data_IF_361020488837
#
_entry.id   IF_361020488837
#
_cell.length_a   1.000
_cell.length_b   1.000
_cell.length_c   1.000
_cell.angle_alpha   90.00
_cell.angle_beta   90.00
_cell.angle_gamma   90.00
#
_symmetry.space_group_name_H-M   'P 1'
#
loop_
_entity.id
_entity.type
_entity.pdbx_description
1 polymer ?
#
# COMPACT_ATOMS: atom_id res chain seq x y z
N UNK A 1 -25.33 -1.50 -76.72
CA UNK A 1 -24.91 -0.09 -76.07
C UNK A 1 -25.63 -0.33 -74.52
N UNK A 2 -24.45 -1.22 -73.61
CA UNK A 2 -24.68 -1.87 -72.40
C UNK A 2 -23.99 -1.21 -71.82
N UNK A 3 -24.17 -0.26 -70.73
CA UNK A 3 -23.85 0.65 -70.37
C UNK A 3 -23.90 -0.37 -68.70
N UNK A 4 -22.22 -0.72 -68.25
CA UNK A 4 -21.92 -2.03 -67.43
C UNK A 4 -21.91 -0.73 -65.68
N UNK A 5 -22.83 -0.77 -64.67
CA UNK A 5 -22.43 -0.60 -63.51
C UNK A 5 -21.17 -1.30 -62.87
N UNK A 6 -20.49 -0.86 -62.33
CA UNK A 6 -19.39 -0.81 -61.44
C UNK A 6 -19.68 -0.73 -60.19
N UNK A 7 -19.98 -1.85 -59.46
CA UNK A 7 -20.30 -1.85 -58.04
C UNK A 7 -19.09 -1.56 -57.41
N UNK A 8 -18.30 -0.53 -56.62
CA UNK A 8 -17.18 -0.84 -55.87
C UNK A 8 -17.97 -0.86 -54.51
N UNK A 9 -17.65 -2.33 -53.95
CA UNK A 9 -17.85 -2.16 -52.75
C UNK A 9 -16.26 -2.30 -51.88
N UNK A 10 -16.79 -0.70 -51.14
CA UNK A 10 -15.62 -0.39 -50.04
C UNK A 10 -15.94 -1.53 -48.65
N UNK A 11 -14.94 -2.52 -48.84
CA UNK A 11 -15.02 -3.08 -47.28
C UNK A 11 -14.60 -1.84 -46.25
N UNK A 12 -15.13 -1.76 -45.55
CA UNK A 12 -14.60 -0.77 -44.19
C UNK A 12 -14.33 -1.74 -42.90
N UNK A 13 -12.96 -2.28 -42.86
CA UNK A 13 -12.38 -2.83 -41.93
C UNK A 13 -12.31 -2.19 -40.81
N UNK A 14 -13.49 -1.73 -40.12
CA UNK A 14 -13.43 -1.57 -38.52
C UNK A 14 -12.41 -2.05 -37.92
N UNK A 15 -11.50 -1.34 -37.74
CA UNK A 15 -10.48 -2.03 -36.64
C UNK A 15 -10.73 -1.02 -35.07
N UNK A 16 -11.31 -2.39 -34.35
CA UNK A 16 -11.96 -2.29 -33.00
C UNK A 16 -10.58 -2.30 -32.49
N UNK A 17 -9.81 -1.23 -32.48
CA UNK A 17 -8.82 -0.73 -31.33
C UNK A 17 -9.56 -0.67 -29.61
N UNK A 18 -9.32 -2.17 -29.41
CA UNK A 18 -9.57 -1.80 -27.76
C UNK A 18 -8.51 -1.37 -27.28
N UNK A 19 -8.64 -0.28 -27.10
CA UNK A 19 -7.84 0.75 -25.90
C UNK A 19 -8.39 0.27 -24.19
N UNK A 20 -7.24 -0.93 -24.29
CA UNK A 20 -7.21 -0.83 -22.42
C UNK A 20 -7.20 0.28 -21.77
N UNK A 21 -7.99 1.40 -21.72
CA UNK A 21 -7.46 2.02 -20.48
C UNK A 21 -7.27 1.34 -19.22
N UNK A 22 -5.63 1.63 -18.89
CA UNK A 22 -5.27 1.72 -17.79
C UNK A 22 -6.46 1.95 -16.71
N UNK A 23 -7.03 1.01 -15.62
CA UNK A 23 -7.59 1.18 -14.99
C UNK A 23 -7.04 2.12 -13.80
N UNK A 24 -7.55 3.73 -13.86
CA UNK A 24 -7.01 4.56 -12.95
C UNK A 24 -7.80 3.98 -11.57
N UNK A 25 -6.43 3.51 -10.59
CA UNK A 25 -6.65 3.12 -9.52
C UNK A 25 -7.72 3.82 -8.71
N UNK A 26 -9.19 2.99 -8.84
CA UNK A 26 -10.18 4.04 -7.52
C UNK A 26 -9.90 3.89 -6.34
N UNK A 27 -8.53 3.79 -5.62
CA UNK A 27 -8.05 4.06 -4.46
C UNK A 27 -8.70 6.09 -4.02
N UNK A 28 -8.88 5.91 -2.76
CA UNK A 28 -9.19 7.29 -2.42
C UNK A 28 -8.08 7.81 -2.10
N UNK A 29 -7.15 6.97 -1.31
CA UNK A 29 -5.70 7.39 -1.06
C UNK A 29 -4.52 6.69 -1.72
N UNK A 30 -3.51 7.41 -1.23
CA UNK A 30 -1.96 6.76 -1.54
C UNK A 30 -1.12 7.13 -0.79
N UNK A 31 -0.35 6.00 -0.02
CA UNK A 31 0.37 5.61 0.67
C UNK A 31 2.13 5.86 0.54
N UNK A 32 2.54 6.63 1.63
CA UNK A 32 4.18 6.41 1.51
C UNK A 32 4.77 5.96 2.79
N UNK A 33 5.88 5.61 2.49
CA UNK A 33 6.40 5.18 3.76
C UNK A 33 7.84 5.56 3.61
N UNK A 34 8.48 6.52 4.49
CA UNK A 34 9.32 7.16 4.68
C UNK A 34 10.51 5.97 5.70
N UNK A 35 11.20 5.24 5.17
CA UNK A 35 12.07 4.18 5.69
C UNK A 35 13.57 4.86 6.78
N UNK A 36 13.59 5.63 6.71
CA UNK A 36 14.82 6.45 7.28
C UNK A 36 13.93 7.06 9.01
N UNK A 37 12.38 7.11 8.42
CA UNK A 37 11.69 8.25 9.77
C UNK A 37 11.60 7.24 10.16
N UNK A 38 11.01 6.22 9.62
CA UNK A 38 10.29 5.06 9.97
C UNK A 38 8.59 5.32 10.21
N UNK A 39 8.22 6.35 9.30
CA UNK A 39 7.06 6.56 9.41
C UNK A 39 5.92 6.58 7.83
N UNK A 40 4.74 6.03 8.14
CA UNK A 40 3.85 5.96 7.23
C UNK A 40 3.02 6.82 7.12
N UNK A 41 2.89 7.83 5.59
CA UNK A 41 1.55 8.96 5.86
C UNK A 41 0.71 8.65 4.36
N UNK A 42 -0.46 8.84 4.73
CA UNK A 42 -1.61 8.63 4.43
C UNK A 42 -1.98 9.77 3.26
N UNK A 43 -2.26 9.84 2.06
CA UNK A 43 -2.62 11.13 0.97
C UNK A 43 -3.86 10.74 0.83
N UNK A 44 -4.61 12.11 0.68
CA UNK A 44 -5.76 12.58 -0.20
C UNK A 44 -5.60 12.86 -1.72
N UNK A 45 -6.51 12.61 -2.06
CA UNK A 45 -6.49 13.66 -3.24
C UNK A 45 -6.68 15.09 -3.21
N UNK A 46 -5.87 16.08 -3.64
CA UNK A 46 -6.60 17.67 -4.03
C UNK A 46 -7.67 17.93 -4.61
N UNK A 47 -7.80 19.09 -5.06
CA UNK A 47 -9.05 19.45 -6.45
C UNK A 47 -8.76 19.35 -7.64
N UNK A 48 -7.63 19.04 -7.96
CA UNK A 48 -6.88 18.67 -9.10
C UNK A 48 -7.03 17.40 -9.08
N UNK A 49 -7.02 16.32 -8.63
CA UNK A 49 -7.08 14.96 -8.31
C UNK A 49 -5.73 14.16 -8.10
N UNK A 50 -4.59 14.87 -7.63
CA UNK A 50 -3.40 14.56 -7.26
C UNK A 50 -3.04 14.49 -5.38
N UNK A 51 -2.63 13.05 -5.27
CA UNK A 51 -2.21 13.10 -3.70
C UNK A 51 -1.52 13.49 -3.10
N UNK A 52 -1.66 14.88 -2.69
CA UNK A 52 -1.05 16.11 -2.15
C UNK A 52 -1.50 16.53 -0.43
N UNK A 53 -2.46 15.59 -0.53
CA UNK A 53 -3.40 16.20 0.88
C UNK A 53 -2.84 14.85 2.26
N UNK A 54 -2.23 15.10 2.64
CA UNK A 54 -1.52 14.60 3.77
C UNK A 54 -2.97 14.15 5.15
N UNK A 55 -3.38 13.23 5.67
CA UNK A 55 -4.58 13.08 6.09
C UNK A 55 -3.84 12.49 7.40
N UNK A 56 -3.04 11.87 7.38
CA UNK A 56 -2.56 10.43 8.50
C UNK A 56 -1.04 10.19 8.46
N UNK A 57 -0.18 10.76 9.78
CA UNK A 57 0.64 9.78 10.07
C UNK A 57 0.78 8.42 11.07
N UNK A 58 1.62 7.66 10.44
CA UNK A 58 1.49 6.35 11.52
C UNK A 58 2.99 5.87 11.87
N UNK A 59 3.71 5.63 13.10
CA UNK A 59 4.75 5.55 13.24
C UNK A 59 4.89 4.12 13.28
N UNK A 60 5.64 3.56 12.36
CA UNK A 60 6.08 1.95 11.90
C UNK A 60 7.50 1.86 12.23
N UNK A 61 8.02 0.60 11.94
CA UNK A 61 9.29 -0.04 12.08
C UNK A 61 9.23 -0.45 10.39
N UNK A 62 10.00 -0.67 9.56
CA UNK A 62 10.53 -1.47 8.85
C UNK A 62 11.69 -2.00 8.94
N UNK A 63 12.57 -2.76 7.83
CA UNK A 63 13.72 -3.43 8.12
C UNK A 63 14.77 -3.28 6.92
N UNK A 64 16.06 -3.65 7.36
CA UNK A 64 17.12 -3.26 5.90
C UNK A 64 16.68 -3.65 4.63
N UNK A 65 16.24 -4.76 5.01
CA UNK A 65 15.69 -5.95 2.97
C UNK A 65 14.19 -5.08 2.50
N UNK A 66 13.69 -4.19 3.57
CA UNK A 66 12.06 -3.24 3.06
C UNK A 66 12.40 -2.54 1.21
N UNK A 67 11.91 -3.24 0.46
CA UNK A 67 12.49 -2.25 -1.19
C UNK A 67 12.00 -0.94 -0.96
N UNK A 68 13.18 -0.23 -1.55
CA UNK A 68 12.17 1.13 -2.30
C UNK A 68 11.69 0.96 -3.85
N UNK A 69 10.53 1.95 -4.12
CA UNK A 69 9.70 1.73 -5.08
C UNK A 69 7.93 2.30 -5.03
N UNK A 70 7.92 1.58 -6.08
CA UNK A 70 6.12 2.53 -5.86
C UNK A 70 5.76 1.11 -6.36
N UNK A 71 4.76 0.61 -5.45
CA UNK A 71 3.86 -0.64 -5.71
C UNK A 71 2.19 -0.22 -5.26
N UNK A 72 1.58 -1.27 -5.44
CA UNK A 72 0.56 -1.75 -5.30
C UNK A 72 -0.21 -2.92 -4.12
N UNK A 73 -0.96 -2.35 -3.50
CA UNK A 73 -1.47 -3.68 -2.83
C UNK A 73 -2.19 -4.61 -3.30
N UNK A 74 -2.12 -5.46 -2.85
CA UNK A 74 -2.55 -7.02 -3.77
C UNK A 74 -3.55 -8.16 -2.86
N UNK A 75 -3.55 -7.87 -2.10
CA UNK A 75 -4.11 -8.85 -1.12
C UNK A 75 -4.41 -8.08 0.69
N UNK A 76 -5.59 -8.67 1.44
CA UNK A 76 -5.63 -8.40 2.71
C UNK A 76 -5.98 -10.01 3.58
N UNK A 77 -5.65 -10.04 4.54
CA UNK A 77 -5.65 -10.56 5.93
C UNK A 77 -6.06 -10.41 7.10
N UNK A 78 -6.85 -11.14 7.73
CA UNK A 78 -7.25 -10.06 9.07
C UNK A 78 -6.09 -10.81 9.91
N UNK A 79 -5.59 -12.00 9.51
CA UNK A 79 -4.76 -12.63 10.42
C UNK A 79 -3.90 -13.33 9.82
N UNK A 80 -2.24 -13.12 9.33
CA UNK A 80 -1.36 -13.87 8.45
C UNK A 80 -0.06 -14.01 9.75
N UNK A 81 0.00 -15.23 9.20
CA UNK A 81 1.28 -16.00 9.66
C UNK A 81 2.96 -15.31 8.94
N UNK A 82 3.26 -15.10 9.81
CA UNK A 82 5.14 -14.16 9.41
C UNK A 82 5.85 -15.25 9.34
N UNK A 83 7.19 -14.79 9.38
CA UNK A 83 8.59 -15.31 9.71
C UNK A 83 8.73 -15.48 11.03
N UNK A 84 9.53 -16.32 11.66
CA UNK A 84 9.57 -16.40 13.04
C UNK A 84 8.73 -17.05 14.03
N UNK A 85 7.41 -17.98 13.13
CA UNK A 85 6.33 -18.38 13.94
C UNK A 85 5.63 -17.42 14.79
N UNK A 86 5.46 -16.42 14.05
CA UNK A 86 4.60 -15.36 15.38
C UNK A 86 3.19 -14.70 13.88
N UNK A 87 2.19 -13.99 14.16
CA UNK A 87 0.93 -13.48 13.61
C UNK A 87 0.99 -12.30 13.36
N UNK A 88 0.79 -11.53 12.39
CA UNK A 88 0.43 -10.18 12.35
C UNK A 88 -1.09 -10.44 12.12
N UNK A 89 -1.37 -9.32 12.30
CA UNK A 89 -3.01 -8.96 12.73
C UNK A 89 -3.07 -7.66 11.28
N UNK A 90 -4.17 -7.88 10.54
CA UNK A 90 -4.80 -6.87 9.58
C UNK A 90 -4.17 -6.61 8.45
N UNK A 91 -3.40 -7.89 7.81
CA UNK A 91 -2.16 -7.76 7.34
C UNK A 91 -2.49 -7.29 5.91
N UNK A 92 -1.87 -6.21 4.63
CA UNK A 92 -1.79 -5.83 3.64
C UNK A 92 -0.60 -6.32 2.86
N UNK A 93 -0.80 -7.27 1.72
CA UNK A 93 0.38 -6.98 1.19
C UNK A 93 0.71 -5.75 0.13
N UNK A 94 2.14 -5.57 0.47
CA UNK A 94 2.45 -4.12 -0.86
C UNK A 94 3.05 -4.65 -2.01
N UNK A 95 3.85 -6.17 -1.74
CA UNK A 95 4.55 -6.75 -3.08
C UNK A 95 5.72 -7.90 -2.56
N UNK A 96 5.08 -8.53 -3.49
CA UNK A 96 6.19 -9.96 -2.97
C UNK A 96 5.78 -10.43 -0.99
N UNK A 97 6.76 -10.84 -0.70
CA UNK A 97 6.13 -10.91 1.05
C UNK A 97 6.20 -9.98 1.61
N UNK A 98 6.12 -8.69 1.54
CA UNK A 98 6.37 -7.47 2.35
C UNK A 98 4.63 -6.60 2.16
N UNK A 99 4.66 -6.59 3.74
CA UNK A 99 2.88 -6.99 3.96
C UNK A 99 3.03 -5.06 4.97
N UNK A 100 2.05 -4.65 5.15
CA UNK A 100 1.84 -3.70 6.08
C UNK A 100 1.48 -4.71 7.25
N UNK A 101 1.53 -4.62 8.26
CA UNK A 101 0.55 -5.61 9.78
C UNK A 101 1.28 -4.81 10.56
N UNK A 102 0.17 -5.38 11.56
CA UNK A 102 0.57 -4.92 13.31
C UNK A 102 1.73 -5.39 13.65
N UNK A 103 2.26 -5.01 14.70
CA UNK A 103 3.27 -5.33 16.00
C UNK A 103 2.43 -7.16 15.88
N UNK A 104 3.72 -7.90 15.79
CA UNK A 104 3.50 -9.20 15.46
C UNK A 104 3.06 -10.10 17.14
N UNK A 105 2.49 -10.82 16.98
CA UNK A 105 1.85 -11.68 18.34
C UNK A 105 2.34 -13.50 18.11
N UNK A 106 2.85 -13.69 19.03
CA UNK A 106 2.99 -15.19 19.69
C UNK A 106 2.11 -16.02 18.68
N UNK A 107 0.98 -16.06 19.35
CA UNK A 107 -0.23 -16.46 18.60
C UNK A 107 -1.40 -15.85 17.84
N UNK A 108 -2.54 -16.17 17.18
CA UNK A 108 -3.38 -16.27 16.32
C UNK A 108 -4.20 -15.36 17.51
N UNK A 109 -3.85 -14.99 19.00
CA UNK A 109 -4.38 -14.17 19.65
C UNK A 109 -4.15 -13.00 20.29
N UNK A 110 -5.28 -11.94 20.33
CA UNK A 110 -5.18 -10.54 20.64
C UNK A 110 -3.99 -10.22 22.19
N UNK A 111 -4.35 -11.12 23.09
CA UNK A 111 -3.53 -11.29 23.98
C UNK A 111 -1.97 -11.14 24.07
N UNK A 112 -1.51 -12.00 23.19
CA UNK A 112 -0.15 -12.60 23.06
C UNK A 112 0.72 -11.47 22.45
N UNK A 113 0.40 -10.35 22.17
CA UNK A 113 1.19 -8.85 22.03
C UNK A 113 2.95 -9.46 22.27
N UNK A 114 3.76 -9.38 20.93
CA UNK A 114 5.15 -9.19 21.27
C UNK A 114 5.30 -7.97 21.76
N UNK A 115 5.50 -7.66 23.24
CA UNK A 115 5.80 -5.83 23.80
C UNK A 115 7.04 -5.10 23.52
N UNK A 116 8.15 -6.68 23.61
CA UNK A 116 9.60 -6.09 22.96
C UNK A 116 9.75 -5.64 21.55
N UNK A 117 8.90 -6.07 20.67
CA UNK A 117 9.16 -5.58 19.25
C UNK A 117 7.87 -4.10 19.62
N UNK A 118 6.87 -4.32 19.91
CA UNK A 118 6.32 -3.25 19.92
C UNK A 118 6.92 -1.92 20.71
N UNK A 119 7.49 -2.09 21.44
CA UNK A 119 8.70 -0.60 21.69
C UNK A 119 9.94 -0.64 20.65
N UNK A 120 10.08 -1.28 19.90
CA UNK A 120 11.08 -0.86 18.79
C UNK A 120 10.22 -0.76 17.49
N UNK A 121 8.67 0.25 17.98
CA UNK A 121 8.35 0.86 16.75
C UNK A 121 8.82 2.44 16.60
N UNK A 122 8.94 3.12 15.67
CA UNK A 122 9.67 4.00 15.02
C UNK A 122 11.42 3.96 14.85
N UNK A 123 11.93 2.24 15.15
CA UNK A 123 12.81 1.73 14.76
C UNK A 123 12.99 1.06 13.59
N UNK A 124 14.55 0.78 12.69
CA UNK A 124 14.36 0.01 11.67
C UNK A 124 14.31 -1.35 12.47
N UNK A 125 13.56 -2.49 12.68
CA UNK A 125 13.84 -3.56 13.38
C UNK A 125 12.64 -4.95 12.69
N UNK A 126 12.34 -4.92 11.32
CA UNK A 126 11.51 -5.50 10.78
C UNK A 126 12.54 -6.50 10.01
N UNK A 127 12.04 -7.87 9.41
CA UNK A 127 12.75 -8.47 8.40
C UNK A 127 12.75 -7.89 7.18
N UNK A 128 11.86 -6.46 7.08
CA UNK A 128 11.22 -6.14 5.67
C UNK A 128 9.71 -5.73 5.85
N UNK A 129 9.20 -6.35 6.49
CA UNK A 129 7.91 -5.98 6.43
C UNK A 129 7.42 -4.45 7.30
N UNK A 130 6.52 -3.83 7.04
CA UNK A 130 6.20 -2.53 7.65
C UNK A 130 5.69 -2.90 8.92
N UNK A 131 5.69 -2.59 9.95
CA UNK A 131 5.12 -2.86 11.34
C UNK A 131 4.19 -1.83 11.90
N UNK A 132 3.22 -2.46 12.35
CA UNK A 132 2.60 -0.89 12.52
C UNK A 132 1.82 -1.13 13.81
N UNK A 133 1.33 -0.17 14.88
CA UNK A 133 -0.05 -0.45 15.65
C UNK A 133 -0.95 -0.90 15.13
N UNK A 134 -1.54 -1.80 15.65
CA UNK A 134 -2.83 -2.85 15.36
C UNK A 134 -4.02 -1.54 15.16
N UNK A 135 -4.10 -0.34 15.91
CA UNK A 135 -5.04 0.45 15.89
C UNK A 135 -4.70 1.34 14.34
N UNK A 136 -3.05 1.31 13.99
CA UNK A 136 -3.11 2.34 13.23
C UNK A 136 -3.13 1.28 11.80
N UNK A 137 -2.18 0.13 11.51
CA UNK A 137 -2.91 -0.96 10.39
C UNK A 137 -4.36 -0.98 9.94
N UNK A 138 -5.00 -1.49 11.18
CA UNK A 138 -6.74 -1.20 10.76
C UNK A 138 -7.26 -0.54 10.14
N UNK A 139 -6.63 0.78 10.53
CA UNK A 139 -7.22 1.77 9.49
C UNK A 139 -6.66 1.71 8.27
N UNK A 140 -5.60 1.11 7.76
CA UNK A 140 -5.41 1.10 6.66
C UNK A 140 -5.98 -0.11 5.60
N UNK A 141 -6.08 -1.41 6.60
CA UNK A 141 -7.07 -2.14 6.43
C UNK A 141 -8.08 -1.77 6.28
N UNK A 142 -9.11 -1.21 6.18
CA UNK A 142 -10.58 -1.07 6.51
C UNK A 142 -10.56 -0.13 5.62
N UNK A 143 -9.79 1.02 5.34
CA UNK A 143 -10.26 2.14 4.63
C UNK A 143 -9.25 2.09 3.34
N UNK A 144 -8.27 1.71 2.71
CA UNK A 144 -7.16 1.84 1.90
C UNK A 144 -7.72 -0.08 0.81
N UNK A 145 -8.23 0.35 -0.21
CA UNK A 145 -8.80 -1.00 -1.07
C UNK A 145 -7.39 -1.27 -1.62
N UNK A 146 -7.51 -2.79 -1.88
CA UNK A 146 -6.97 -3.31 -2.99
C UNK A 146 -6.43 -2.62 -4.52
N UNK A 147 -5.04 -2.20 -4.78
CA UNK A 147 -4.56 -1.82 -5.80
C UNK A 147 -4.27 0.07 -5.40
N UNK A 148 -4.04 -0.11 -3.75
CA UNK A 148 -4.08 1.46 -3.35
C UNK A 148 -2.29 1.51 -3.85
N UNK A 149 -1.68 2.40 -4.01
CA UNK A 149 -0.34 3.12 -4.04
C UNK A 149 0.10 2.91 -3.00
N UNK A 150 1.28 2.51 -2.99
CA UNK A 150 2.45 2.97 -2.07
C UNK A 150 3.55 2.96 -2.36
N UNK A 151 4.17 4.28 -2.07
CA UNK A 151 5.90 4.80 -2.53
C UNK A 151 6.67 3.93 -0.94
N UNK A 152 7.48 3.74 -1.00
CA UNK A 152 8.87 3.35 -0.28
C UNK A 152 10.56 3.40 -0.71
N UNK A 153 10.30 4.82 0.28
CA UNK A 153 11.32 5.08 0.25
C UNK A 153 12.56 5.78 1.20
N UNK A 154 13.57 5.97 1.03
CA UNK A 154 14.92 6.44 2.21
C UNK A 154 15.43 7.88 2.13
N UNK A 155 15.11 8.87 2.79
CA UNK A 155 15.57 9.91 2.89
C UNK A 155 15.12 10.52 3.82
N UNK A 156 16.21 11.55 4.33
CA UNK A 156 16.38 12.57 4.99
C UNK A 156 15.34 13.59 4.82
N UNK A 157 14.06 13.60 4.65
CA UNK A 157 12.88 14.31 4.30
C UNK A 157 12.13 14.51 5.42
N UNK A 158 11.29 16.16 5.63
CA UNK A 158 10.85 16.05 6.86
C UNK A 158 9.16 15.96 6.45
N UNK A 159 8.72 15.19 7.16
CA UNK A 159 7.24 14.37 7.25
C UNK A 159 6.24 15.83 7.27
N UNK A 160 5.28 15.77 6.44
CA UNK A 160 4.24 17.29 6.65
C UNK A 160 3.51 16.65 7.72
N UNK A 161 3.34 15.62 8.69
CA UNK A 161 2.41 15.31 9.85
C UNK A 161 3.15 14.69 10.56
N UNK A 162 3.33 14.92 11.73
CA UNK A 162 4.20 13.80 13.02
C UNK A 162 2.81 12.71 13.26
N UNK A 163 3.53 11.43 13.37
CA UNK A 163 2.77 10.47 13.70
C UNK A 163 2.37 10.51 15.86
N UNK A 164 1.37 10.34 15.77
CA UNK A 164 0.93 10.32 17.29
C UNK A 164 2.05 9.42 17.82
N UNK A 165 2.46 9.93 19.46
CA UNK A 165 3.39 8.91 20.04
C UNK A 165 2.57 7.54 20.39
N UNK A 166 3.54 7.06 20.36
CA UNK A 166 2.97 5.30 20.69
C UNK A 166 3.41 5.02 22.17
N UNK A 167 2.81 4.92 23.45
CA UNK A 167 2.68 4.80 24.54
C UNK A 167 4.02 4.12 24.66
N UNK A 168 4.90 3.65 26.00
CA UNK A 168 5.59 2.64 26.17
C UNK A 168 5.66 1.94 27.31
#
# INVERSE_FOLDING_TARGET
RSLGILVFCLLLFGLCGTAFAAEKTKSPYCITVNLTANVVTVYEKDAAGNYTVPIKAFRCSGGTDTPEGTFRTSAKYEWRALYGNVWGQYATRITGPYLFHSVPYFEKDKTTLEYDEFNKLGTTASAGCIRITVRDVKWIYDNCPIGTTVRMYRGDVKEPLQPVAVPK
#
